data_IF_312912403031
#
_entry.id   IF_312912403031
#
_cell.length_a   1.000
_cell.length_b   1.000
_cell.length_c   1.000
_cell.angle_alpha   90.00
_cell.angle_beta   90.00
_cell.angle_gamma   90.00
#
_symmetry.space_group_name_H-M   'P 1'
#
loop_
_entity.id
_entity.type
_entity.pdbx_description
1 polymer ?
#
# COMPACT_ATOMS: atom_id res chain seq x y z
N UNK A 1 15.49 0.78 9.59
CA UNK A 1 15.74 1.78 9.34
C UNK A 1 14.48 2.91 9.44
N UNK A 2 13.44 2.11 8.48
CA UNK A 2 12.07 3.62 7.84
C UNK A 2 11.41 3.17 9.58
N UNK A 3 11.73 2.01 10.52
CA UNK A 3 10.46 2.07 11.76
C UNK A 3 11.41 3.26 12.53
N UNK A 4 12.32 3.26 12.64
CA UNK A 4 13.91 3.82 13.65
C UNK A 4 13.20 5.48 13.07
N UNK A 5 13.68 5.83 12.08
CA UNK A 5 13.24 7.20 11.55
C UNK A 5 11.56 7.99 12.24
N UNK A 6 10.90 6.68 11.86
CA UNK A 6 9.21 6.92 12.06
C UNK A 6 9.14 7.33 14.02
N UNK A 7 9.96 6.41 14.83
CA UNK A 7 10.15 6.62 15.84
C UNK A 7 10.52 8.25 16.38
N UNK A 8 12.01 8.67 15.39
CA UNK A 8 12.32 9.70 15.81
C UNK A 8 11.96 10.83 15.42
N UNK A 9 11.32 11.22 14.37
CA UNK A 9 10.45 11.34 13.78
C UNK A 9 9.03 11.70 14.60
N UNK A 10 8.51 11.27 15.25
CA UNK A 10 6.96 11.32 16.14
C UNK A 10 7.85 11.70 17.75
N UNK A 11 8.40 11.42 18.07
CA UNK A 11 9.18 11.29 19.57
C UNK A 11 10.04 12.69 19.60
N UNK A 12 10.69 13.22 18.69
CA UNK A 12 11.87 13.95 18.84
C UNK A 12 11.56 15.37 18.78
N UNK A 13 10.35 16.07 17.77
CA UNK A 13 9.97 17.47 17.63
C UNK A 13 9.01 17.75 18.40
N UNK A 14 8.01 16.79 18.80
CA UNK A 14 7.43 17.51 20.24
C UNK A 14 8.64 17.71 21.51
N UNK A 15 9.17 16.76 21.66
CA UNK A 15 10.52 16.92 23.12
C UNK A 15 11.27 18.38 23.03
N UNK A 16 11.42 19.00 21.66
CA UNK A 16 11.99 20.16 21.24
C UNK A 16 11.26 21.35 22.02
N UNK A 17 10.44 21.66 21.95
CA UNK A 17 9.79 22.21 22.53
C UNK A 17 9.91 23.69 21.50
N UNK A 18 9.18 24.83 22.45
CA UNK A 18 9.35 26.44 21.61
C UNK A 18 10.81 27.01 22.37
N UNK A 19 11.74 26.29 21.68
CA UNK A 19 13.62 26.77 21.78
C UNK A 19 13.72 27.69 20.81
N UNK A 20 13.92 28.84 21.06
CA UNK A 20 13.70 30.26 20.22
C UNK A 20 15.14 29.59 19.41
N UNK A 21 15.61 29.50 18.27
CA UNK A 21 16.43 29.52 17.69
C UNK A 21 17.30 31.05 17.59
N UNK A 22 18.62 31.15 18.41
CA UNK A 22 19.35 31.72 17.90
C UNK A 22 19.49 32.42 16.43
N UNK A 23 19.43 33.80 16.59
CA UNK A 23 19.52 34.53 15.05
C UNK A 23 18.50 33.92 14.00
N UNK A 24 17.30 33.61 14.64
CA UNK A 24 15.98 33.37 13.56
C UNK A 24 14.61 33.92 14.09
N UNK A 25 14.53 34.88 14.45
CA UNK A 25 13.16 35.29 15.30
C UNK A 25 11.72 34.67 14.40
N UNK A 26 12.01 34.00 13.64
CA UNK A 26 11.03 33.40 12.51
C UNK A 26 10.44 31.89 12.82
N UNK A 27 11.03 31.20 13.20
CA UNK A 27 11.53 29.56 12.98
C UNK A 27 11.87 29.34 14.54
N UNK A 28 10.67 28.57 15.20
CA UNK A 28 11.35 27.63 16.35
C UNK A 28 12.12 26.26 15.78
N UNK A 29 12.61 25.56 16.62
CA UNK A 29 14.15 24.73 16.66
C UNK A 29 12.84 23.49 16.11
N UNK A 30 11.54 23.46 16.58
CA UNK A 30 10.72 22.43 16.73
C UNK A 30 9.77 21.55 14.93
N UNK A 31 9.65 23.54 14.53
CA UNK A 31 9.56 23.61 13.18
C UNK A 31 10.68 23.42 11.70
N UNK A 32 11.95 23.40 12.25
CA UNK A 32 13.52 23.26 11.08
C UNK A 32 13.23 22.05 11.61
N UNK A 33 13.14 20.76 12.84
CA UNK A 33 13.85 20.11 12.82
C UNK A 33 12.16 18.88 12.08
N UNK A 34 11.24 19.30 12.09
CA UNK A 34 10.11 18.56 11.59
C UNK A 34 9.67 19.07 9.98
N UNK A 35 10.37 19.91 9.31
CA UNK A 35 10.84 20.18 8.18
C UNK A 35 11.68 19.47 7.51
N UNK A 36 12.77 19.44 8.49
CA UNK A 36 13.92 18.11 8.25
C UNK A 36 13.34 16.70 7.87
N UNK A 37 12.73 16.35 8.66
CA UNK A 37 12.64 15.25 9.35
C UNK A 37 11.00 14.24 7.90
N UNK A 38 10.50 16.07 7.66
CA UNK A 38 9.71 15.76 6.72
C UNK A 38 10.29 15.27 4.73
N UNK A 39 11.52 16.13 4.44
CA UNK A 39 12.36 15.68 3.30
C UNK A 39 12.26 14.11 3.61
N UNK A 40 13.28 14.24 4.70
CA UNK A 40 14.01 12.70 4.97
C UNK A 40 12.64 11.87 5.23
N UNK A 41 11.70 11.99 5.17
CA UNK A 41 10.08 11.00 5.23
C UNK A 41 9.87 10.58 3.46
N UNK A 42 10.17 12.17 3.00
CA UNK A 42 9.49 11.85 1.78
C UNK A 42 10.55 11.03 0.63
N UNK A 43 11.93 11.25 0.80
CA UNK A 43 12.71 10.62 0.26
C UNK A 43 12.85 8.85 0.55
N UNK A 44 13.05 8.66 1.61
CA UNK A 44 12.18 7.24 2.49
C UNK A 44 11.02 6.85 1.88
N UNK A 45 9.97 7.32 1.54
CA UNK A 45 8.60 6.81 1.40
C UNK A 45 8.69 6.79 -0.19
N UNK A 46 9.78 7.76 -1.43
CA UNK A 46 10.08 7.27 -2.80
C UNK A 46 11.23 5.80 -2.60
N UNK A 47 12.04 6.00 -1.90
CA UNK A 47 12.59 4.65 -1.91
C UNK A 47 12.27 3.22 -1.63
N UNK A 48 11.25 3.32 -0.53
CA UNK A 48 10.58 2.22 -0.30
C UNK A 48 8.95 1.90 -0.78
N UNK A 49 8.62 2.66 -1.74
CA UNK A 49 7.88 2.61 -2.85
C UNK A 49 8.57 1.80 -3.87
N UNK A 50 9.68 2.40 -4.40
CA UNK A 50 10.28 1.35 -5.60
C UNK A 50 10.99 0.21 -5.06
N UNK A 51 11.49 -0.33 -3.75
CA UNK A 51 11.36 -1.55 -3.52
C UNK A 51 10.58 -2.17 -3.32
N UNK A 52 9.60 -2.09 -3.01
CA UNK A 52 8.52 -2.60 -2.77
C UNK A 52 7.55 -2.87 -3.81
N UNK A 53 7.48 -2.04 -4.94
CA UNK A 53 7.34 -2.84 -6.44
C UNK A 53 8.10 -3.60 -7.15
N UNK A 54 9.72 -3.93 -6.60
CA UNK A 54 10.78 -4.70 -7.05
C UNK A 54 10.19 -6.01 -6.16
N UNK A 55 9.64 -5.49 -5.03
CA UNK A 55 9.68 -7.43 -4.02
C UNK A 55 8.06 -7.74 -4.82
N UNK A 56 6.73 -7.14 -4.76
CA UNK A 56 6.11 -7.47 -5.84
C UNK A 56 6.62 -8.62 -6.91
N UNK A 57 7.05 -8.37 -7.82
CA UNK A 57 7.31 -8.94 -8.94
C UNK A 57 7.67 -10.34 -8.24
N UNK A 58 8.68 -10.67 -7.51
CA UNK A 58 9.27 -11.62 -6.75
C UNK A 58 8.59 -12.56 -5.52
N UNK A 59 7.77 -11.52 -5.28
CA UNK A 59 6.51 -11.90 -4.23
C UNK A 59 5.30 -12.78 -5.29
N UNK A 60 5.13 -12.38 -6.61
CA UNK A 60 4.42 -13.16 -7.62
C UNK A 60 4.70 -13.97 -8.28
N UNK A 61 6.12 -14.12 -8.40
CA UNK A 61 7.38 -15.48 -8.61
C UNK A 61 6.73 -16.45 -7.76
N UNK A 62 6.76 -16.19 -6.91
CA UNK A 62 6.78 -17.15 -5.50
C UNK A 62 5.52 -18.18 -5.73
N UNK A 63 4.34 -16.90 -5.46
CA UNK A 63 2.36 -17.36 -5.39
C UNK A 63 2.72 -18.28 -6.67
N UNK A 64 3.00 -17.56 -7.96
CA UNK A 64 2.91 -18.38 -9.31
C UNK A 64 3.44 -19.93 -9.11
N UNK A 65 4.71 -19.77 -9.24
CA UNK A 65 5.37 -21.16 -8.87
C UNK A 65 4.59 -22.10 -7.51
N UNK A 66 4.19 -21.12 -6.83
CA UNK A 66 3.07 -22.13 -5.42
C UNK A 66 2.23 -23.03 -6.14
N UNK A 67 1.19 -22.37 -6.66
CA UNK A 67 -0.01 -22.39 -7.02
C UNK A 67 -0.19 -23.23 -8.84
N UNK A 68 1.12 -23.67 -8.85
CA UNK A 68 1.45 -24.64 -9.98
C UNK A 68 0.39 -24.49 -11.68
N UNK A 69 0.07 -22.61 -11.69
CA UNK A 69 -0.91 -22.17 -12.51
C UNK A 69 0.25 -21.72 -13.35
N UNK A 70 -0.25 -22.27 -14.54
CA UNK A 70 0.45 -22.19 -16.05
C UNK A 70 0.51 -20.37 -16.60
N UNK A 71 1.33 -19.91 -15.86
CA UNK A 71 1.55 -18.28 -16.25
C UNK A 71 0.42 -17.83 -17.10
N UNK A 72 -0.96 -18.13 -16.57
CA UNK A 72 -1.73 -16.64 -16.99
C UNK A 72 -1.18 -15.35 -16.41
N UNK A 73 -1.16 -13.73 -17.29
CA UNK A 73 -0.99 -12.58 -16.79
C UNK A 73 -2.04 -12.38 -15.53
N UNK A 74 -2.52 -13.03 -14.86
CA UNK A 74 -3.96 -13.15 -14.35
C UNK A 74 -3.00 -12.28 -12.87
N UNK A 75 -2.61 -13.49 -11.61
CA UNK A 75 -2.22 -13.41 -10.81
C UNK A 75 -1.38 -11.97 -10.70
N UNK A 76 -0.21 -11.89 -11.40
CA UNK A 76 0.33 -10.60 -11.54
C UNK A 76 -0.03 -9.34 -11.73
N UNK A 77 -1.36 -9.23 -12.02
CA UNK A 77 -2.56 -7.84 -12.31
C UNK A 77 -3.38 -7.69 -10.65
N UNK A 78 -3.23 -8.68 -10.31
CA UNK A 78 -4.30 -8.58 -8.65
C UNK A 78 -3.02 -8.38 -7.76
N UNK A 79 -1.77 -8.81 -7.60
CA UNK A 79 -0.79 -8.03 -6.78
C UNK A 79 -0.32 -7.45 -7.26
N UNK A 80 -0.35 -6.05 -8.37
CA UNK A 80 -0.25 -4.98 -9.14
C UNK A 80 -1.34 -4.24 -8.18
N UNK A 81 -2.83 -4.97 -8.13
CA UNK A 81 -3.72 -3.61 -8.22
C UNK A 81 -3.33 -3.32 -6.40
N UNK A 82 -3.39 -4.47 -5.60
CA UNK A 82 -2.97 -4.54 -4.29
C UNK A 82 -1.71 -3.49 -3.52
N UNK A 83 -0.88 -3.65 -3.89
CA UNK A 83 0.12 -2.47 -4.14
C UNK A 83 -0.20 -1.08 -4.46
N UNK A 84 -0.96 -0.78 -5.75
CA UNK A 84 -1.51 0.14 -5.71
C UNK A 84 -2.40 0.80 -4.60
N UNK A 85 -3.01 0.24 -4.13
CA UNK A 85 -3.78 0.30 -2.93
C UNK A 85 -2.93 0.89 -1.81
N UNK A 86 -1.80 0.09 -1.56
CA UNK A 86 -0.85 0.32 -0.51
C UNK A 86 0.01 1.69 -0.91
N UNK A 87 0.70 1.88 -2.23
CA UNK A 87 0.99 3.08 -2.65
C UNK A 87 -0.23 4.85 -2.46
N UNK A 88 -1.34 4.64 -2.62
CA UNK A 88 -1.99 5.26 -2.70
C UNK A 88 -2.64 5.83 -1.42
N UNK A 89 -2.74 4.51 -0.03
CA UNK A 89 -2.33 4.81 0.90
C UNK A 89 -1.21 6.05 1.50
N UNK A 90 -0.29 5.61 1.42
CA UNK A 90 0.92 5.72 2.03
C UNK A 90 0.91 7.31 0.83
N UNK A 91 0.89 7.61 -0.38
CA UNK A 91 0.98 9.04 -0.82
C UNK A 91 0.12 9.61 0.03
N UNK A 92 -1.45 9.55 0.19
CA UNK A 92 -2.52 10.05 0.86
C UNK A 92 -1.89 10.37 2.30
N UNK A 93 -1.07 9.51 2.72
CA UNK A 93 -0.57 9.94 4.39
C UNK A 93 0.63 10.90 4.03
N UNK A 94 1.65 10.90 3.57
CA UNK A 94 2.63 11.52 3.03
C UNK A 94 2.19 12.75 2.86
N UNK A 95 1.08 13.17 1.87
CA UNK A 95 0.03 14.72 1.60
C UNK A 95 -0.38 15.03 2.61
N UNK A 96 -0.70 14.31 3.95
CA UNK A 96 -1.70 14.94 5.38
C UNK A 96 -0.45 15.74 6.12
N UNK A 97 0.50 15.78 5.91
CA UNK A 97 1.36 17.33 6.54
C UNK A 97 1.64 18.09 6.06
N UNK A 98 1.85 17.93 4.79
CA UNK A 98 1.55 18.69 3.79
C UNK A 98 0.36 20.18 3.95
N UNK A 99 -0.68 19.08 3.49
CA UNK A 99 -2.18 19.78 3.83
C UNK A 99 -2.09 19.83 4.90
N UNK A 100 -1.85 20.23 6.41
CA UNK A 100 -2.31 20.64 7.73
C UNK A 100 -1.31 21.71 7.58
N UNK A 101 -0.52 22.25 7.32
CA UNK A 101 0.37 23.60 7.09
C UNK A 101 -0.54 24.65 6.17
N UNK A 102 -1.16 24.12 5.66
CA UNK A 102 -2.54 25.38 5.09
C UNK A 102 -3.43 25.79 5.93
N UNK A 103 -4.30 26.92 5.24
CA UNK A 103 -5.14 27.81 5.73
C UNK A 103 -6.16 27.32 6.05
N UNK A 104 -6.95 26.95 7.00
CA UNK A 104 -8.56 26.28 7.65
C UNK A 104 -9.29 26.14 6.15
N UNK A 105 -9.38 27.24 5.45
CA UNK A 105 -10.04 27.67 4.24
C UNK A 105 -9.71 27.01 3.06
N UNK A 106 -8.60 26.52 2.94
CA UNK A 106 -7.94 25.62 2.16
C UNK A 106 -7.72 24.34 2.44
N UNK A 107 -7.31 24.06 3.59
CA UNK A 107 -6.99 22.72 4.48
C UNK A 107 -7.84 21.92 4.52
N UNK A 108 -9.37 22.21 4.99
CA UNK A 108 -10.63 21.46 5.08
C UNK A 108 -10.66 21.02 3.91
N UNK A 109 -11.27 21.65 2.66
CA UNK A 109 -11.92 21.03 1.42
C UNK A 109 -10.32 20.11 0.73
N UNK A 110 -9.34 20.77 0.57
CA UNK A 110 -8.49 19.78 0.32
C UNK A 110 -8.75 18.25 0.79
N UNK A 111 -8.42 18.26 2.25
CA UNK A 111 -8.46 16.84 3.16
C UNK A 111 -9.69 16.14 3.02
N UNK A 112 -10.68 17.05 2.69
CA UNK A 112 -11.78 16.06 2.40
C UNK A 112 -11.92 15.29 0.85
N UNK A 113 -11.67 16.16 0.01
CA UNK A 113 -11.38 15.42 -1.75
C UNK A 113 -9.91 15.05 -1.74
N UNK A 114 -9.25 15.07 -1.32
CA UNK A 114 -7.94 14.51 -0.76
C UNK A 114 -8.58 12.44 -0.69
N UNK A 115 -9.10 12.75 0.63
CA UNK A 115 -9.72 11.47 1.14
C UNK A 115 -10.61 10.56 0.42
N UNK A 116 -11.18 11.30 -0.06
CA UNK A 116 -12.85 10.30 -1.50
C UNK A 116 -12.46 10.36 -2.31
N UNK A 117 -11.27 10.76 -2.68
CA UNK A 117 -10.40 10.33 -4.20
C UNK A 117 -9.71 9.04 -3.93
N UNK A 118 -8.86 9.02 -2.73
CA UNK A 118 -8.22 8.00 -2.61
C UNK A 118 -9.05 6.96 -2.34
N UNK A 119 -9.96 7.05 -1.73
CA UNK A 119 -11.27 6.24 -1.30
C UNK A 119 -11.71 5.66 -2.07
N UNK A 120 -12.24 6.55 -3.69
CA UNK A 120 -12.70 6.22 -4.61
C UNK A 120 -11.85 4.80 -5.50
N UNK A 121 -10.71 5.66 -5.42
CA UNK A 121 -9.88 4.82 -6.31
C UNK A 121 -9.29 3.41 -5.81
N UNK A 122 -9.32 3.67 -4.18
CA UNK A 122 -9.17 2.21 -3.70
C UNK A 122 -10.39 1.25 -3.45
N UNK A 123 -11.57 1.76 -4.19
CA UNK A 123 -12.88 0.48 -4.25
C UNK A 123 -12.58 0.49 -5.59
N UNK A 124 -12.58 0.71 -6.73
CA UNK A 124 -12.22 0.56 -8.01
C UNK A 124 -11.31 -0.64 -7.72
N UNK A 125 -9.71 -0.67 -7.11
CA UNK A 125 -8.75 -1.43 -7.01
C UNK A 125 -9.47 -2.92 -6.32
N UNK A 126 -10.20 -2.97 -5.62
CA UNK A 126 -10.75 -3.86 -4.69
C UNK A 126 -11.85 -4.67 -5.56
N UNK A 127 -12.79 -3.75 -6.49
CA UNK A 127 -13.44 -4.51 -7.46
C UNK A 127 -12.46 -5.51 -8.46
N UNK A 128 -11.58 -4.40 -9.10
CA UNK A 128 -10.80 -5.25 -10.18
C UNK A 128 -9.88 -6.93 -9.24
N UNK A 129 -9.50 -6.37 -8.03
CA UNK A 129 -8.80 -7.70 -7.33
C UNK A 129 -9.84 -8.57 -6.71
N UNK A 130 -11.13 -8.50 -6.78
CA UNK A 130 -12.33 -8.94 -6.26
C UNK A 130 -12.52 -10.20 -7.90
N UNK A 131 -13.00 -9.27 -9.15
CA UNK A 131 -13.02 -10.08 -10.02
C UNK A 131 -11.90 -11.33 -10.42
N UNK A 132 -10.72 -11.05 -10.26
CA UNK A 132 -10.12 -11.49 -10.52
C UNK A 132 -9.77 -12.90 -9.74
N UNK A 133 -9.74 -12.97 -8.32
CA UNK A 133 -9.60 -13.49 -7.39
C UNK A 133 -10.93 -14.76 -8.00
N UNK A 134 -12.36 -14.35 -7.96
CA UNK A 134 -13.37 -15.20 -7.96
C UNK A 134 -13.21 -16.09 -9.42
N UNK A 135 -12.64 -15.55 -10.83
CA UNK A 135 -12.04 -16.54 -11.82
C UNK A 135 -11.28 -17.75 -11.35
N UNK A 136 -9.99 -17.26 -10.69
CA UNK A 136 -9.09 -18.46 -10.20
C UNK A 136 -10.04 -19.43 -9.11
N UNK A 137 -10.48 -18.94 -8.09
CA UNK A 137 -11.61 -19.86 -6.82
C UNK A 137 -12.49 -20.12 -7.93
N UNK A 138 -13.05 -20.23 -9.29
CA UNK A 138 -14.17 -20.94 -10.21
C UNK A 138 -13.44 -22.09 -10.49
N UNK A 139 -12.25 -21.85 -11.32
CA UNK A 139 -11.53 -22.56 -12.07
C UNK A 139 -10.58 -23.33 -10.98
N UNK A 140 -10.61 -23.25 -10.04
CA UNK A 140 -10.15 -24.26 -8.68
C UNK A 140 -10.74 -25.07 -8.39
N UNK A 141 -12.54 -24.35 -8.46
CA UNK A 141 -13.33 -25.55 -7.95
C UNK A 141 -13.80 -26.30 -8.84
N UNK A 142 -14.03 -26.23 -9.94
CA UNK A 142 -14.22 -27.12 -11.41
C UNK A 142 -13.24 -27.94 -11.36
N UNK A 143 -11.93 -27.67 -11.19
CA UNK A 143 -10.94 -29.07 -11.00
C UNK A 143 -10.90 -29.98 -10.00
N UNK A 144 -10.88 -29.35 -8.76
CA UNK A 144 -11.52 -29.79 -7.96
C UNK A 144 -12.69 -31.34 -7.79
N UNK A 145 -14.13 -30.65 -8.70
CA UNK A 145 -15.13 -31.25 -8.43
C UNK A 145 -14.63 -32.62 -9.83
N UNK A 146 -14.02 -32.31 -10.86
CA UNK A 146 -13.61 -32.82 -11.97
C UNK A 146 -12.81 -34.12 -11.26
N UNK A 147 -11.64 -33.85 -10.15
CA UNK A 147 -11.34 -34.72 -9.75
C UNK A 147 -11.69 -35.61 -8.95
N UNK A 148 -12.60 -35.24 -8.09
CA UNK A 148 -13.59 -35.83 -7.76
C UNK A 148 -14.72 -36.83 -8.49
N UNK A 149 -14.90 -36.33 -9.56
CA UNK A 149 -16.11 -37.11 -10.58
C UNK A 149 -15.34 -38.25 -11.00
N UNK A 150 -13.43 -37.99 -11.16
CA UNK A 150 -13.03 -39.24 -12.29
C UNK A 150 -12.66 -40.25 -10.93
N UNK A 151 -12.60 -40.18 -9.71
CA UNK A 151 -12.45 -40.76 -8.79
C UNK A 151 -13.65 -41.75 -8.28
N UNK A 152 -14.73 -41.29 -8.35
CA UNK A 152 -16.05 -41.74 -8.32
C UNK A 152 -16.08 -42.90 -9.31
N UNK A 153 -16.41 -42.39 -10.64
CA UNK A 153 -16.29 -43.21 -11.56
C UNK A 153 -15.10 -44.55 -11.60
N UNK A 154 -13.84 -44.08 -10.86
CA UNK A 154 -12.53 -45.16 -11.21
C UNK A 154 -13.26 -46.15 -9.92
N UNK A 155 -13.91 -45.84 -9.32
CA UNK A 155 -14.40 -46.75 -7.91
C UNK A 155 -15.63 -47.86 -8.07
N UNK A 156 -16.29 -47.01 -9.09
CA UNK A 156 -17.36 -47.91 -9.63
C UNK A 156 -17.23 -48.70 -11.13
N UNK A 157 -16.04 -48.66 -11.54
CA UNK A 157 -16.04 -50.22 -12.48
C UNK A 157 -14.86 -50.97 -12.07
N UNK A 158 -14.69 -50.85 -10.39
CA UNK A 158 -13.89 -52.04 -10.01
C UNK A 158 -14.66 -52.82 -9.34
N UNK A 159 -15.85 -52.99 -9.23
CA UNK A 159 -16.78 -53.24 -8.89
C UNK A 159 -17.22 -54.56 -9.81
#
# INVERSE_FOLDING_TARGET
MAIIFYLINTIVPPLMGDIPLPGINIMTADTLVGTIALIFTAIFLIRALADGLVLSDILTDIFVKRLGIKEERSPRRAARDAIYIIVILLVTTALYPLISTLEPNIRDPLTIVTTYVALGMIIVLFYDIGRILYRIVERKAESVADGLAKMADKKKNSE
#
